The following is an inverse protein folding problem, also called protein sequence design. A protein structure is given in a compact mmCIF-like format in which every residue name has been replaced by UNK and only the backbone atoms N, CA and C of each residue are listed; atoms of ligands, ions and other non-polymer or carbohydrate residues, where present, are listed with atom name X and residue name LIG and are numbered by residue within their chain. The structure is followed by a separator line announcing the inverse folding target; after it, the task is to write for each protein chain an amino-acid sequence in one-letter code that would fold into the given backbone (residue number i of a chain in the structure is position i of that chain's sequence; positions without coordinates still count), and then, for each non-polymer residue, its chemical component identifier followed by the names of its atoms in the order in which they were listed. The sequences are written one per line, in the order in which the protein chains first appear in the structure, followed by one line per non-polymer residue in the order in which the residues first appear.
data_IF_046612278018
#
_entry.id   IF_046612278018
#
_cell.length_a   1.000
_cell.length_b   1.000
_cell.length_c   1.000
_cell.angle_alpha   90.00
_cell.angle_beta   90.00
_cell.angle_gamma   90.00
#
_symmetry.space_group_name_H-M   'P 1'
#
loop_
_entity.id
_entity.type
_entity.pdbx_description
1 polymer ?
#
# COMPACT_ATOMS: atom_id res chain seq x y z
N UNK A 1 -10.41 1.63 0.06
CA UNK A 1 -10.14 0.60 -0.60
C UNK A 1 -9.04 0.08 -0.79
N UNK A 2 -8.52 -1.49 -0.82
CA UNK A 2 -7.38 -1.43 -0.64
C UNK A 2 -7.12 -1.70 -2.01
N UNK A 3 -5.69 -1.48 -2.61
CA UNK A 3 -5.61 -1.35 -3.90
C UNK A 3 -3.60 -1.61 -4.02
N UNK A 4 -3.68 -2.67 -5.38
CA UNK A 4 -2.23 -3.70 -5.72
C UNK A 4 -1.61 -2.16 -6.87
N UNK A 5 -2.30 -1.31 -7.09
CA UNK A 5 -1.94 -0.24 -8.01
C UNK A 5 -2.58 1.00 -7.98
N UNK A 6 -1.93 1.74 -8.67
CA UNK A 6 -3.04 3.34 -8.83
C UNK A 6 -3.31 3.96 -9.77
N UNK A 7 -2.97 3.03 -10.75
CA UNK A 7 -3.40 3.33 -12.53
C UNK A 7 -4.69 3.35 -12.45
N UNK A 8 -5.67 2.71 -11.28
CA UNK A 8 -7.47 2.75 -11.59
C UNK A 8 -7.79 4.05 -10.85
N UNK A 9 -6.91 4.85 -9.61
CA UNK A 9 -7.19 5.50 -8.71
C UNK A 9 -7.35 6.56 -9.52
N UNK A 10 -8.62 7.91 -8.88
CA UNK A 10 -8.55 9.11 -9.48
C UNK A 10 -8.15 10.04 -8.11
N UNK A 11 -7.51 11.06 -8.62
CA UNK A 11 -6.92 12.23 -7.43
C UNK A 11 -8.16 12.41 -6.80
N UNK A 12 -7.94 12.17 -5.35
CA UNK A 12 -9.22 12.51 -4.07
C UNK A 12 -9.13 11.01 -3.73
N UNK A 13 -8.75 9.68 -4.21
CA UNK A 13 -9.56 8.79 -3.67
C UNK A 13 -9.10 8.19 -2.63
N UNK A 14 -9.48 7.95 -1.49
CA UNK A 14 -8.53 7.40 -0.33
C UNK A 14 -8.93 5.63 -0.49
N UNK A 15 -7.25 5.69 -0.29
CA UNK A 15 -7.18 3.91 -0.47
C UNK A 15 -6.06 3.21 0.68
N UNK A 16 -5.74 2.24 0.48
CA UNK A 16 -5.01 1.83 1.49
C UNK A 16 -3.79 0.88 0.84
N UNK A 17 -2.81 0.53 0.90
CA UNK A 17 -1.99 -0.03 0.19
C UNK A 17 -0.44 -1.56 0.95
N UNK A 18 -0.62 -2.14 0.84
CA UNK A 18 0.30 -3.04 1.77
C UNK A 18 1.07 -3.48 0.84
N UNK A 19 2.60 -3.08 1.08
CA UNK A 19 3.59 -3.74 0.49
C UNK A 19 5.37 -3.55 0.86
N UNK A 20 6.47 -3.59 0.14
CA UNK A 20 7.50 -4.04 0.99
C UNK A 20 7.90 -2.80 0.49
N UNK A 21 8.72 -2.37 1.46
CA UNK A 21 9.58 -1.01 1.46
C UNK A 21 10.60 -1.36 0.15
N UNK A 22 10.82 -1.00 -0.50
CA UNK A 22 12.21 -1.33 -1.62
C UNK A 22 13.22 0.25 -1.46
N UNK A 23 12.67 1.59 -1.27
CA UNK A 23 13.85 2.42 -1.57
C UNK A 23 13.07 3.80 -0.82
N UNK A 24 13.83 4.82 -0.49
CA UNK A 24 13.84 6.28 -0.22
C UNK A 24 14.14 7.48 -1.11
N UNK A 25 13.98 8.23 -1.45
CA UNK A 25 13.86 9.45 -2.11
C UNK A 25 13.35 10.64 -1.63
N UNK A 26 13.95 11.13 -0.96
CA UNK A 26 13.60 12.72 -0.04
C UNK A 26 12.37 12.16 0.45
N UNK A 27 11.11 12.99 0.43
CA UNK A 27 10.02 12.62 1.66
C UNK A 27 9.22 11.40 0.78
N UNK A 28 10.07 10.60 -0.17
CA UNK A 28 9.26 9.43 -0.77
C UNK A 28 9.84 8.67 -0.16
N UNK A 29 8.70 7.52 -0.15
CA UNK A 29 9.10 5.79 -0.02
C UNK A 29 8.72 5.11 -1.16
N UNK A 30 9.22 4.13 -1.61
CA UNK A 30 8.97 3.40 -2.77
C UNK A 30 8.62 1.69 -1.89
N UNK A 31 7.18 1.61 -2.36
CA UNK A 31 6.51 0.32 -2.25
C UNK A 31 6.74 -0.81 -3.31
N UNK A 32 7.02 -1.74 -3.16
CA UNK A 32 7.22 -3.10 -4.12
C UNK A 32 5.16 -3.59 -3.38
N UNK A 33 4.63 -3.93 -4.38
CA UNK A 33 3.69 -4.25 -4.39
C UNK A 33 3.01 -5.50 -5.33
N UNK A 34 3.33 -6.58 -5.19
CA UNK A 34 3.65 -7.52 -6.39
C UNK A 34 4.61 -7.33 -7.61
N UNK A 35 3.93 -6.97 -8.47
CA UNK A 35 4.86 -6.48 -9.83
C UNK A 35 4.76 -5.02 -9.76
N UNK A 36 4.11 -4.49 -9.31
CA UNK A 36 4.05 -2.55 -9.01
C UNK A 36 4.97 -2.04 -7.88
N UNK A 37 4.85 -1.00 -8.62
CA UNK A 37 5.86 -0.42 -7.42
C UNK A 37 4.94 0.83 -7.07
N UNK A 38 4.82 1.04 -5.73
CA UNK A 38 3.88 2.91 -5.58
C UNK A 38 5.00 3.30 -4.79
N UNK A 39 4.52 5.20 -5.30
CA UNK A 39 5.47 6.14 -4.80
C UNK A 39 4.25 6.80 -3.63
N UNK A 40 4.77 6.70 -2.24
CA UNK A 40 4.45 6.71 -1.28
C UNK A 40 4.97 8.18 -0.65
N UNK A 41 4.46 9.52 -0.46
CA UNK A 41 4.55 10.76 0.11
C UNK A 41 4.61 10.31 1.84
N UNK A 42 5.75 10.19 2.31
CA UNK A 42 5.89 9.59 4.00
C UNK A 42 5.67 10.69 4.96
N UNK A 43 4.84 10.56 6.42
CA UNK A 43 4.52 11.37 7.05
C UNK A 43 6.19 11.46 8.39
N UNK A 44 6.53 10.41 8.03
CA UNK A 44 7.94 10.27 8.65
C UNK A 44 8.29 8.92 8.46
N UNK A 45 9.38 8.14 9.00
CA UNK A 45 10.48 7.33 8.30
C UNK A 45 10.09 6.51 9.70
N UNK A 46 9.57 6.38 10.41
CA UNK A 46 9.82 5.30 11.62
C UNK A 46 8.77 3.90 11.72
N UNK A 47 7.62 3.84 10.85
CA UNK A 47 7.29 2.93 10.25
C UNK A 47 7.67 2.16 9.18
N UNK A 48 8.39 2.94 8.13
CA UNK A 48 9.17 2.36 7.31
C UNK A 48 10.46 1.63 7.35
N UNK A 49 11.16 1.75 8.62
CA UNK A 49 12.28 0.71 9.06
C UNK A 49 11.66 -0.54 8.59
N UNK A 50 10.48 -1.18 9.37
CA UNK A 50 10.07 -2.67 8.99
C UNK A 50 9.34 -2.90 7.61
N UNK A 51 10.23 -4.15 7.10
CA UNK A 51 9.98 -4.37 5.22
C UNK A 51 8.24 -4.12 5.05
N UNK A 52 8.01 -4.30 5.82
CA UNK A 52 6.22 -4.57 5.21
C UNK A 52 5.76 -3.53 5.99
N UNK A 53 4.92 -2.48 4.98
CA UNK A 53 3.84 -1.85 5.61
C UNK A 53 2.42 -1.68 5.07
N UNK A 54 1.59 -1.21 6.07
CA UNK A 54 0.27 -0.95 5.46
C UNK A 54 0.33 0.72 5.73
N UNK A 55 -0.07 1.36 4.47
CA UNK A 55 -0.09 2.69 3.86
C UNK A 55 -1.47 2.95 3.62
N UNK A 56 -2.20 3.83 4.54
CA UNK A 56 -3.61 4.99 4.07
C UNK A 56 -2.98 6.07 4.04
N UNK A 57 -3.94 6.24 3.06
CA UNK A 57 -3.70 7.83 2.29
C UNK A 57 -4.67 7.89 1.28
N UNK A 58 -4.24 9.31 0.30
CA UNK A 58 -5.08 9.96 -0.01
C UNK A 58 -4.03 9.64 -1.62
N UNK A 59 -5.11 9.62 -3.00
CA UNK A 59 -4.03 9.45 -4.16
C UNK A 59 -4.18 11.02 -4.49
N UNK A 60 -2.87 11.69 -5.36
CA UNK A 60 -2.51 12.44 -5.32
C UNK A 60 -1.77 12.60 -6.83
N UNK A 61 -1.82 13.35 -7.75
CA UNK A 61 -0.71 13.48 -9.29
C UNK A 61 0.30 11.56 -9.07
N UNK A 62 -0.71 10.72 -9.11
CA UNK A 62 -0.34 9.44 -8.94
C UNK A 62 0.60 9.16 -8.11
N UNK A 63 0.52 10.10 -6.63
CA UNK A 63 1.48 9.48 -5.38
C UNK A 63 0.14 9.02 -4.52
N UNK A 64 0.53 8.09 -3.58
CA UNK A 64 -0.21 8.01 -2.33
C UNK A 64 0.44 9.16 -1.42
N UNK A 65 -0.68 10.14 -1.26
CA UNK A 65 0.08 10.92 0.10
C UNK A 65 -0.59 10.04 1.76
N UNK A 66 0.55 10.03 2.06
CA UNK A 66 0.64 8.98 3.47
C UNK A 66 -0.28 9.99 4.53
N UNK A 67 -1.59 9.67 4.96
CA UNK A 67 -2.74 9.83 5.74
C UNK A 67 -2.10 8.96 7.56
N UNK A 68 -1.75 7.32 7.57
CA UNK A 68 -1.04 6.59 8.09
C UNK A 68 -0.64 5.69 7.91
N UNK A 69 0.37 5.32 8.63
CA UNK A 69 1.44 3.78 8.06
C UNK A 69 1.43 2.94 9.56
N UNK A 70 1.09 1.53 8.57
CA UNK A 70 1.46 0.51 10.09
C UNK A 70 2.40 -0.30 10.30
N UNK A 71 3.62 -0.79 10.85
CA UNK A 71 4.12 -1.85 10.39
C UNK A 71 3.45 -3.15 10.99
N UNK A 72 3.93 -3.73 9.62
CA UNK A 72 3.47 -4.93 9.73
C UNK A 72 4.85 -6.02 10.39
N UNK A 73 4.52 -7.18 10.83
CA UNK A 73 5.75 -8.02 11.07
C UNK A 73 6.37 -8.85 9.83
N UNK A 74 7.23 -9.30 10.25
CA UNK A 74 8.68 -9.53 8.76
C UNK A 74 7.97 -10.83 8.43
N UNK A 75 7.05 -11.57 9.23
CA UNK A 75 6.81 -12.63 8.77
C UNK A 75 5.05 -12.59 8.22
N UNK A 76 4.49 -11.69 7.85
CA UNK A 76 3.32 -11.84 7.02
C UNK A 76 3.52 -11.78 5.70
N UNK A 77 2.56 -13.20 5.84
CA UNK A 77 2.16 -13.77 4.21
C UNK A 77 1.23 -13.42 3.52
N UNK A 78 2.07 -12.60 2.37
CA UNK A 78 1.70 -11.83 1.03
C UNK A 78 1.02 -13.14 -0.03
N UNK A 79 1.70 -14.05 0.16
CA UNK A 79 0.33 -15.23 -0.80
C UNK A 79 -0.74 -15.32 -0.41
N UNK A 80 -0.68 -15.62 0.89
CA UNK A 80 -2.05 -16.60 1.71
C UNK A 80 -3.35 -14.87 1.79
N UNK A 81 -2.70 -13.47 2.37
CA UNK A 81 -3.54 -12.00 1.65
C UNK A 81 -3.70 -12.47 0.15
N UNK A 82 -2.78 -12.40 -0.70
CA UNK A 82 -3.38 -12.46 -2.05
C UNK A 82 -4.23 -13.38 -2.42
N UNK A 83 -4.19 -14.33 -1.94
CA UNK A 83 -5.68 -15.11 -2.29
C UNK A 83 -6.84 -15.23 -1.04
N UNK A 84 -6.85 -14.47 -0.26
CA UNK A 84 -7.85 -13.77 0.66
C UNK A 84 -8.13 -12.42 -0.54
N UNK A 85 -7.77 -11.64 -0.88
CA UNK A 85 -8.55 -10.75 -2.02
C UNK A 85 -8.83 -11.07 -3.25
N UNK A 86 -8.24 -12.36 -3.82
CA UNK A 86 -8.99 -12.69 -5.12
C UNK A 86 -10.67 -13.52 -4.66
N UNK A 87 -10.29 -13.78 -3.18
CA UNK A 87 -11.63 -14.85 -2.81
C UNK A 87 -12.67 -13.49 -2.63
N UNK A 88 -12.05 -12.65 -1.70
CA UNK A 88 -12.96 -11.46 -1.79
C UNK A 88 -14.06 -10.93 -2.31
N UNK A 89 -12.82 -10.51 -3.83
CA UNK A 89 -13.22 -9.82 -5.01
C UNK A 89 -14.69 -10.78 -5.78
N UNK A 90 -14.43 -12.00 -5.47
CA UNK A 90 -15.43 -12.83 -6.17
C UNK A 90 -16.41 -12.52 -5.30
N UNK A 91 -17.03 -12.70 -4.10
CA UNK A 91 -17.75 -12.49 -3.22
C UNK A 91 -17.52 -11.09 -2.20
N UNK A 92 -18.25 -10.40 -3.31
CA UNK A 92 -18.12 -8.92 -2.98
C UNK A 92 -19.49 -8.47 -1.99
N UNK A 93 -20.45 -9.17 -2.43
CA UNK A 93 -21.53 -9.46 -1.42
C UNK A 93 -21.39 -9.24 -0.11
N UNK A 94 -20.70 -9.80 0.42
CA UNK A 94 -19.98 -10.00 1.87
C UNK A 94 -18.89 -8.92 2.29
N UNK A 95 -18.09 -8.75 1.26
CA UNK A 95 -17.07 -7.51 1.97
C UNK A 95 -17.32 -6.37 1.34
#
# INVERSE_FOLDING_TARGET
MLVENLNRNKDGDAVSVIGQVNKFEGDYVFLKVNESTIKVKHNGIDTYKNRIVLVHGTVQDCVLVEKNAYKLEDEFDFESYKRFLETASNHSEIY
#
